data_IF_435535081485
#
_entry.id   IF_435535081485
#
_cell.length_a   1.000
_cell.length_b   1.000
_cell.length_c   1.000
_cell.angle_alpha   90.00
_cell.angle_beta   90.00
_cell.angle_gamma   90.00
#
_symmetry.space_group_name_H-M   'P 1'
#
loop_
_entity.id
_entity.type
_entity.pdbx_description
1 polymer ?
#
# COMPACT_ATOMS: atom_id res chain seq x y z
N UNK A 1 -11.96 -14.79 11.14
CA UNK A 1 -11.33 -14.17 9.70
C UNK A 1 -10.38 -14.43 9.47
N UNK A 2 -10.22 -15.87 8.24
CA UNK A 2 -9.28 -16.90 7.41
C UNK A 2 -8.16 -16.01 7.46
N UNK A 3 -6.70 -16.46 7.46
CA UNK A 3 -5.32 -16.30 7.54
C UNK A 3 -4.94 -15.97 5.95
N UNK A 4 -6.21 -16.37 5.08
CA UNK A 4 -5.53 -16.01 3.73
C UNK A 4 -5.81 -14.58 3.24
N UNK A 5 -5.86 -14.26 3.91
CA UNK A 5 -6.34 -12.34 2.75
C UNK A 5 -4.52 -11.95 2.67
N UNK A 6 -3.93 -11.86 2.27
CA UNK A 6 -2.86 -11.30 1.45
C UNK A 6 -2.46 -10.02 2.70
N UNK A 7 -1.10 -9.76 3.17
CA UNK A 7 -0.35 -9.33 3.73
C UNK A 7 0.44 -8.04 3.75
N UNK A 8 0.18 -6.73 3.54
CA UNK A 8 0.99 -5.87 3.31
C UNK A 8 1.92 -5.14 4.44
N UNK A 9 3.71 -4.89 3.99
CA UNK A 9 4.02 -4.10 5.17
C UNK A 9 3.78 -2.83 4.57
N UNK A 10 2.25 -1.89 5.32
CA UNK A 10 2.94 -0.65 5.03
C UNK A 10 4.10 0.01 5.55
N UNK A 11 3.99 1.43 5.26
CA UNK A 11 5.33 2.56 5.85
C UNK A 11 4.64 3.55 5.98
N UNK A 12 5.08 4.46 7.18
CA UNK A 12 4.47 5.36 6.96
C UNK A 12 5.31 6.41 6.04
N UNK A 13 5.31 7.25 5.04
CA UNK A 13 5.91 7.80 3.78
C UNK A 13 7.19 8.74 4.79
N UNK A 14 6.40 9.51 5.83
CA UNK A 14 7.72 10.34 6.90
C UNK A 14 8.90 9.43 7.18
N UNK A 15 8.91 8.52 7.78
CA UNK A 15 9.52 7.50 8.21
C UNK A 15 10.26 7.41 7.12
N UNK A 16 10.00 6.62 5.73
CA UNK A 16 10.61 5.82 4.81
C UNK A 16 11.16 7.06 4.58
N UNK A 17 11.26 8.69 3.98
CA UNK A 17 11.70 9.61 3.28
C UNK A 17 12.90 9.93 4.28
N UNK A 18 12.67 9.37 5.40
CA UNK A 18 14.01 9.65 6.77
C UNK A 18 15.08 8.71 6.43
N UNK A 19 14.44 7.57 6.71
CA UNK A 19 15.16 6.66 5.84
C UNK A 19 16.40 6.83 4.59
N UNK A 20 15.44 6.78 3.80
CA UNK A 20 16.05 7.35 2.45
C UNK A 20 17.23 8.09 2.38
N UNK A 21 17.11 9.33 3.02
CA UNK A 21 17.81 10.53 3.48
C UNK A 21 19.10 10.07 4.81
N UNK A 22 19.24 9.15 6.01
CA UNK A 22 19.75 8.44 6.62
C UNK A 22 21.02 7.68 5.58
N UNK A 23 20.11 6.74 4.77
CA UNK A 23 21.18 6.04 3.83
C UNK A 23 22.04 6.84 3.02
N UNK A 24 21.40 7.63 2.06
CA UNK A 24 22.22 8.79 1.49
C UNK A 24 23.33 9.53 2.43
N UNK A 25 23.12 9.76 3.78
CA UNK A 25 24.57 10.19 4.29
C UNK A 25 25.22 9.50 4.48
N UNK A 26 24.71 8.04 4.88
CA UNK A 26 25.82 6.68 5.36
C UNK A 26 26.38 6.58 3.92
N UNK A 27 25.97 6.74 2.81
CA UNK A 27 26.46 6.37 1.75
C UNK A 27 27.60 7.79 1.03
N UNK A 28 26.97 9.00 1.38
CA UNK A 28 28.52 10.26 1.26
C UNK A 28 29.25 9.98 2.03
N UNK A 29 29.44 9.62 3.52
CA UNK A 29 30.26 9.30 4.13
C UNK A 29 31.21 8.39 3.90
N UNK A 30 31.08 7.18 2.66
CA UNK A 30 32.02 6.15 2.58
C UNK A 30 32.15 5.21 3.47
N UNK A 31 30.58 5.28 4.04
CA UNK A 31 30.61 4.17 4.98
C UNK A 31 29.58 2.55 4.65
N UNK A 32 29.05 2.93 3.24
CA UNK A 32 28.54 1.85 2.34
C UNK A 32 28.70 2.31 1.08
N UNK A 33 29.00 0.80 0.26
CA UNK A 33 28.99 0.86 -1.25
C UNK A 33 28.02 0.61 -1.92
N UNK A 34 27.17 1.01 -3.07
CA UNK A 34 26.32 0.19 -3.72
C UNK A 34 25.46 -1.21 -2.96
N UNK A 35 25.12 -0.85 -2.25
CA UNK A 35 23.75 -1.53 -1.47
C UNK A 35 22.29 -1.47 -1.46
N UNK A 36 21.59 -2.41 -2.13
CA UNK A 36 20.70 -2.47 -1.92
C UNK A 36 19.81 -2.29 -0.36
N UNK A 37 19.07 -1.17 0.13
CA UNK A 37 18.30 -1.08 1.29
C UNK A 37 17.37 -1.09 1.23
N UNK A 38 16.32 -2.12 1.65
CA UNK A 38 14.55 -2.15 1.35
C UNK A 38 14.76 -1.37 3.14
N UNK A 39 14.06 -0.28 2.67
CA UNK A 39 13.22 0.86 3.37
C UNK A 39 11.79 0.25 4.21
N UNK A 40 11.63 0.16 5.32
CA UNK A 40 10.33 0.16 5.95
C UNK A 40 10.37 0.64 7.62
N UNK A 41 9.12 0.83 8.20
CA UNK A 41 9.52 1.68 9.43
C UNK A 41 8.55 0.26 10.34
N UNK A 42 8.28 -0.04 11.55
CA UNK A 42 7.70 -0.93 12.48
C UNK A 42 6.00 -0.77 12.44
N UNK A 43 5.49 -0.21 11.21
CA UNK A 43 4.18 -0.16 11.41
C UNK A 43 3.71 -1.79 10.90
N UNK A 44 2.57 -2.10 11.43
CA UNK A 44 2.81 -3.95 11.19
C UNK A 44 1.97 -4.27 10.16
N UNK A 45 2.22 -5.30 9.57
CA UNK A 45 2.15 -5.78 8.27
C UNK A 45 0.64 -6.61 9.02
N UNK A 46 0.04 -5.70 8.08
CA UNK A 46 -1.50 -6.63 7.87
C UNK A 46 -2.46 -6.47 6.92
N UNK A 47 -3.37 -6.92 6.53
CA UNK A 47 -3.79 -7.09 5.54
C UNK A 47 -4.58 -5.38 5.53
N UNK A 48 -4.98 -4.60 3.92
CA UNK A 48 -5.33 -3.30 4.24
C UNK A 48 -6.74 -3.25 4.87
N UNK A 49 -7.78 -4.18 4.85
CA UNK A 49 -8.70 -3.86 5.59
C UNK A 49 -8.32 -3.42 6.78
N UNK A 50 -7.85 -4.39 7.50
CA UNK A 50 -7.59 -4.47 8.90
C UNK A 50 -6.31 -3.17 9.55
N UNK A 51 -5.80 -2.57 8.40
CA UNK A 51 -4.77 -1.31 8.79
C UNK A 51 -5.03 -0.21 7.83
N UNK A 52 -5.53 0.01 7.16
CA UNK A 52 -6.54 1.46 6.54
C UNK A 52 -7.90 1.42 6.98
N UNK A 53 -8.63 0.54 6.39
CA UNK A 53 -10.26 0.45 5.89
C UNK A 53 -10.82 0.73 7.20
N UNK A 54 -10.43 -0.30 8.63
CA UNK A 54 -11.22 -0.48 9.83
C UNK A 54 -10.82 0.93 10.52
N UNK A 55 -9.72 1.44 10.80
CA UNK A 55 -9.10 1.88 11.23
C UNK A 55 -9.89 3.58 10.68
N UNK A 56 -9.93 3.82 9.40
CA UNK A 56 -10.79 4.73 8.72
C UNK A 56 -12.11 5.45 9.29
N UNK A 57 -12.57 4.08 9.19
CA UNK A 57 -14.15 3.85 9.18
C UNK A 57 -14.47 3.47 10.78
N UNK A 58 -12.95 3.44 11.74
CA UNK A 58 -13.54 3.27 13.46
C UNK A 58 -13.96 4.68 13.93
N UNK A 59 -13.85 5.75 12.93
CA UNK A 59 -14.10 6.80 13.34
C UNK A 59 -15.85 7.61 13.06
N UNK A 60 -15.67 7.13 11.95
CA UNK A 60 -17.11 7.26 11.34
C UNK A 60 -18.16 6.33 11.60
N UNK A 61 -19.30 6.30 11.63
CA UNK A 61 -20.84 5.60 11.95
C UNK A 61 -21.20 4.35 10.67
N UNK A 62 -19.98 4.64 9.92
CA UNK A 62 -20.20 3.61 8.56
C UNK A 62 -19.62 2.22 8.56
N UNK A 63 -20.51 1.30 8.98
CA UNK A 63 -20.11 -0.39 8.34
C UNK A 63 -19.95 -0.19 7.24
N UNK A 64 -18.99 -0.29 6.30
CA UNK A 64 -18.72 -1.78 5.23
C UNK A 64 -18.46 -2.60 5.48
N UNK A 65 -19.43 -3.21 4.77
CA UNK A 65 -19.06 -4.73 4.73
C UNK A 65 -18.22 -5.74 4.06
N UNK A 66 -17.14 -6.35 4.63
CA UNK A 66 -16.04 -7.00 3.97
C UNK A 66 -17.10 -8.23 2.76
N UNK A 67 -16.95 -7.70 1.88
CA UNK A 67 -17.58 -9.35 0.91
C UNK A 67 -17.06 -10.61 0.86
N UNK A 68 -18.23 -11.29 0.52
CA UNK A 68 -18.07 -12.71 0.91
C UNK A 68 -17.47 -13.05 -0.31
N UNK A 69 -17.33 -12.58 -1.19
CA UNK A 69 -16.30 -13.00 -1.98
C UNK A 69 -14.74 -13.39 -2.10
N UNK A 70 -14.24 -14.10 -2.67
CA UNK A 70 -12.81 -14.08 -2.94
C UNK A 70 -12.25 -12.82 -3.73
N UNK A 71 -11.72 -11.66 -3.44
CA UNK A 71 -11.59 -10.68 -4.44
C UNK A 71 -10.76 -10.25 -4.27
N UNK A 72 -9.41 -11.88 -4.10
CA UNK A 72 -7.95 -12.07 -3.74
C UNK A 72 -7.49 -13.26 -4.43
N UNK A 73 -6.45 -13.65 -4.71
CA UNK A 73 -6.36 -14.92 -4.84
C UNK A 73 -5.87 -15.27 -6.80
N UNK A 74 -4.97 -16.04 -7.27
CA UNK A 74 -4.92 -16.41 -8.43
C UNK A 74 -5.80 -16.72 -8.68
N UNK A 75 -6.32 -16.76 -8.33
CA UNK A 75 -8.55 -17.65 -8.96
C UNK A 75 -9.16 -15.80 -9.51
N UNK A 76 -9.10 -15.36 -8.89
CA UNK A 76 -9.84 -13.54 -8.38
C UNK A 76 -8.94 -12.96 -9.78
N UNK A 77 -7.65 -12.78 -9.91
CA UNK A 77 -6.92 -12.48 -10.92
C UNK A 77 -7.09 -13.14 -12.11
N UNK A 78 -7.19 -14.42 -12.20
CA UNK A 78 -7.45 -14.81 -13.55
C UNK A 78 -8.96 -14.43 -14.28
N UNK A 79 -9.94 -14.46 -13.50
CA UNK A 79 -11.43 -14.37 -13.86
C UNK A 79 -11.67 -12.74 -14.24
N UNK A 80 -10.73 -11.97 -13.15
CA UNK A 80 -10.88 -10.61 -13.59
C UNK A 80 -10.16 -9.94 -15.03
N UNK A 81 -8.76 -10.89 -15.43
CA UNK A 81 -8.06 -10.93 -16.36
C UNK A 81 -9.05 -11.18 -17.53
N UNK A 82 -10.10 -12.14 -17.59
CA UNK A 82 -10.76 -12.95 -18.16
C UNK A 82 -11.98 -11.70 -18.70
N UNK A 83 -12.56 -11.34 -18.13
CA UNK A 83 -13.36 -10.16 -17.69
C UNK A 83 -13.29 -8.90 -18.47
N UNK A 84 -12.22 -8.70 -17.86
CA UNK A 84 -11.37 -7.14 -18.58
C UNK A 84 -11.48 -7.30 -20.33
N UNK A 85 -10.84 -8.77 -20.88
CA UNK A 85 -10.71 -9.42 -22.08
C UNK A 85 -12.13 -9.57 -22.74
N UNK A 86 -13.12 -9.51 -22.27
CA UNK A 86 -14.18 -9.60 -22.97
C UNK A 86 -15.27 -8.17 -22.89
N UNK A 87 -14.75 -7.31 -21.94
CA UNK A 87 -15.17 -6.01 -21.93
C UNK A 87 -14.27 -5.40 -23.65
N UNK A 88 -13.32 -5.56 -23.47
CA UNK A 88 -12.40 -5.24 -24.95
C UNK A 88 -12.93 -5.93 -25.92
N UNK A 89 -13.19 -6.64 -26.12
CA UNK A 89 -13.84 -7.85 -27.17
C UNK A 89 -15.35 -6.94 -27.70
N UNK A 90 -16.19 -6.71 -26.54
CA UNK A 90 -17.53 -5.98 -26.74
C UNK A 90 -17.44 -4.91 -27.13
N UNK A 91 -16.84 -4.14 -26.93
CA UNK A 91 -16.76 -2.61 -27.14
C UNK A 91 -16.89 -1.75 -25.80
N UNK A 92 -17.47 -2.72 -25.10
CA UNK A 92 -17.62 -2.00 -23.51
C UNK A 92 -16.86 -1.15 -22.46
N UNK A 93 -15.61 -0.92 -22.94
CA UNK A 93 -14.45 -0.09 -22.72
C UNK A 93 -15.12 1.24 -21.92
N UNK A 94 -15.93 1.64 -22.84
CA UNK A 94 -16.75 2.81 -22.31
C UNK A 94 -18.14 2.96 -21.21
N UNK A 95 -18.01 1.83 -20.85
CA UNK A 95 -19.15 1.60 -19.70
C UNK A 95 -18.22 1.66 -18.45
N UNK A 96 -17.26 1.01 -18.55
CA UNK A 96 -15.94 0.33 -17.57
C UNK A 96 -14.96 1.21 -17.36
N UNK A 97 -14.85 2.45 -17.44
CA UNK A 97 -13.49 3.37 -17.34
C UNK A 97 -12.54 3.29 -16.48
N UNK A 98 -13.28 3.16 -15.01
CA UNK A 98 -12.67 3.04 -14.15
C UNK A 98 -12.59 1.93 -13.10
N UNK A 99 -12.44 0.96 -14.35
CA UNK A 99 -11.80 -0.33 -13.86
C UNK A 99 -9.99 -0.37 -13.35
N UNK A 100 -9.27 -0.71 -11.90
CA UNK A 100 -8.02 -1.07 -12.06
C UNK A 100 -7.41 -2.18 -13.03
N UNK A 101 -6.07 -1.70 -12.98
CA UNK A 101 -5.35 -2.66 -14.79
C UNK A 101 -5.36 -4.06 -13.92
N UNK A 102 -5.24 -5.24 -14.57
CA UNK A 102 -5.07 -6.13 -13.56
C UNK A 102 -3.46 -6.27 -13.08
N UNK A 103 -2.33 -5.96 -13.67
CA UNK A 103 -1.24 -5.70 -12.54
C UNK A 103 -1.59 -4.89 -11.26
N UNK A 104 -2.49 -4.47 -11.18
CA UNK A 104 -2.94 -3.62 -9.48
C UNK A 104 -3.16 -5.44 -8.81
N UNK A 105 -4.01 -5.88 -9.55
CA UNK A 105 -4.10 -7.13 -8.43
C UNK A 105 -3.30 -8.28 -8.57
N UNK A 106 -2.26 -8.54 -9.45
CA UNK A 106 -1.00 -9.47 -9.53
C UNK A 106 0.17 -8.50 -8.43
N UNK A 107 0.20 -7.48 -8.50
CA UNK A 107 1.33 -7.02 -7.57
C UNK A 107 0.38 -6.82 -5.88
N UNK A 108 -0.52 -6.84 -5.49
CA UNK A 108 -1.41 -7.09 -4.10
C UNK A 108 -1.79 -8.95 -3.98
N UNK A 109 -1.71 -9.65 -5.11
CA UNK A 109 -1.88 -10.89 -4.97
C UNK A 109 -0.48 -12.12 -4.47
N UNK A 110 0.61 -11.68 -5.35
CA UNK A 110 2.25 -12.12 -5.54
C UNK A 110 2.92 -11.42 -3.64
N UNK A 111 2.56 -10.12 -3.12
CA UNK A 111 3.05 -9.92 -2.20
C UNK A 111 2.85 -10.17 -0.91
N UNK A 112 3.36 -11.49 -0.45
CA UNK A 112 4.22 -11.57 0.97
C UNK A 112 5.24 -10.86 0.98
N UNK A 113 5.08 -9.49 1.21
CA UNK A 113 6.22 -8.58 1.06
C UNK A 113 6.19 -8.60 2.45
N UNK A 114 6.55 -8.94 3.47
CA UNK A 114 7.74 -8.90 4.46
C UNK A 114 9.32 -8.84 4.00
N UNK A 115 9.72 -7.67 4.18
CA UNK A 115 10.74 -7.44 3.22
C UNK A 115 11.98 -7.39 4.70
N UNK A 116 12.94 -8.15 4.42
CA UNK A 116 14.21 -8.30 5.70
C UNK A 116 14.90 -6.68 5.36
N UNK A 117 14.73 -5.64 6.66
CA UNK A 117 14.70 -4.76 7.03
C UNK A 117 16.28 -4.52 7.85
N UNK A 118 17.15 -5.75 7.85
CA UNK A 118 18.44 -6.40 8.21
C UNK A 118 19.63 -5.06 8.39
N UNK A 119 19.80 -4.36 6.93
CA UNK A 119 20.92 -4.22 6.17
C UNK A 119 20.08 -2.54 7.08
N UNK A 120 19.01 -1.99 7.08
CA UNK A 120 18.59 -0.79 7.41
C UNK A 120 18.70 -0.44 8.98
N UNK A 121 18.71 -1.30 9.45
CA UNK A 121 18.79 -1.55 10.97
C UNK A 121 20.03 -1.87 11.54
N UNK A 122 20.88 -2.66 11.09
CA UNK A 122 22.24 -2.99 11.53
C UNK A 122 23.10 -2.54 10.25
N UNK A 123 23.13 -2.03 9.47
CA UNK A 123 24.08 -1.78 8.57
C UNK A 123 24.15 0.22 8.81
N UNK A 124 22.94 0.51 8.29
CA UNK A 124 22.64 2.35 8.50
C UNK A 124 22.64 2.29 9.61
N UNK A 125 22.01 1.39 10.77
CA UNK A 125 21.91 1.69 12.14
C UNK A 125 20.48 2.65 12.18
N UNK A 126 19.48 2.67 11.30
CA UNK A 126 18.60 3.54 11.55
C UNK A 126 17.26 3.07 12.44
N UNK A 127 17.14 3.78 12.42
CA UNK A 127 15.29 3.67 13.46
C UNK A 127 14.41 4.28 13.14
N UNK A 128 12.69 4.08 13.04
CA UNK A 128 11.94 4.81 12.75
C UNK A 128 11.82 6.38 13.66
N UNK A 129 11.82 7.44 13.19
CA UNK A 129 11.79 8.80 13.46
C UNK A 129 10.04 8.70 14.33
N UNK A 130 8.92 8.31 13.32
CA UNK A 130 7.65 8.81 13.80
C UNK A 130 7.21 7.06 15.07
N UNK A 131 6.72 7.38 15.97
CA UNK A 131 6.11 5.82 16.52
C UNK A 131 4.90 5.61 15.25
N UNK A 132 4.24 4.03 16.01
CA UNK A 132 3.60 3.67 14.80
C UNK A 132 2.31 4.18 15.53
N UNK A 133 1.87 5.28 16.23
CA UNK A 133 0.84 5.19 17.21
C UNK A 133 1.37 6.84 15.93
N UNK A 134 2.49 7.67 16.61
CA UNK A 134 1.91 9.04 15.65
C UNK A 134 2.31 9.12 14.32
N UNK A 135 2.45 8.09 13.50
CA UNK A 135 2.50 7.70 11.83
C UNK A 135 0.92 7.37 11.39
N UNK A 136 0.22 6.93 12.14
CA UNK A 136 -1.81 6.62 12.47
C UNK A 136 -2.28 7.94 12.02
N UNK A 137 -1.93 8.68 13.61
CA UNK A 137 -2.37 9.75 13.92
C UNK A 137 -2.40 10.96 12.65
N UNK A 138 -0.66 11.05 12.55
CA UNK A 138 -0.63 11.99 11.22
C UNK A 138 -1.15 11.58 10.04
N UNK A 139 -1.22 10.35 9.41
CA UNK A 139 -1.88 9.82 8.14
C UNK A 139 -3.55 9.77 8.28
N UNK A 140 -3.76 9.49 9.65
CA UNK A 140 -5.28 10.11 9.86
C UNK A 140 -5.98 11.48 9.55
N UNK A 141 -5.02 12.71 10.07
CA UNK A 141 -5.39 13.83 10.22
C UNK A 141 -5.00 13.88 8.48
N UNK A 142 -3.86 13.68 8.04
CA UNK A 142 -3.96 14.17 6.35
C UNK A 142 -5.24 13.96 5.53
N UNK A 143 -5.77 12.30 5.93
CA UNK A 143 -6.21 11.82 4.73
C UNK A 143 -8.32 12.16 4.86
N UNK A 144 -8.11 12.56 6.51
CA UNK A 144 -9.44 13.45 6.67
C UNK A 144 -9.61 14.96 6.31
N UNK A 145 -8.57 15.51 5.76
CA UNK A 145 -8.29 16.44 5.42
C UNK A 145 -8.82 16.82 3.73
N UNK A 146 -8.24 15.67 3.02
CA UNK A 146 -8.28 15.35 2.05
C UNK A 146 -9.95 14.56 0.82
N UNK A 147 -10.31 14.43 1.98
CA UNK A 147 -12.12 14.03 2.01
C UNK A 147 -13.09 15.60 1.65
N UNK A 148 -12.16 16.41 2.13
CA UNK A 148 -12.72 17.71 1.71
C UNK A 148 -12.61 18.25 0.55
N UNK A 149 -11.29 17.98 0.15
CA UNK A 149 -11.53 17.97 -1.76
C UNK A 149 -12.08 18.00 -2.71
N UNK A 150 -13.23 18.24 -3.71
CA UNK A 150 -13.82 17.87 -4.60
C UNK A 150 -12.64 17.36 -5.72
N UNK A 151 -12.01 17.44 -5.57
CA UNK A 151 -11.02 17.50 -6.95
C UNK A 151 -9.90 16.27 -6.58
N UNK A 152 -10.01 15.39 -5.67
CA UNK A 152 -9.07 14.17 -5.46
C UNK A 152 -9.27 13.66 -6.57
N UNK A 153 -8.09 13.09 -7.32
CA UNK A 153 -8.52 12.29 -8.76
C UNK A 153 -7.28 10.76 -8.31
N UNK A 154 -7.97 9.88 -8.04
CA UNK A 154 -7.77 8.29 -8.01
C UNK A 154 -6.19 8.16 -8.66
N UNK A 155 -5.47 7.55 -7.62
CA UNK A 155 -3.87 6.93 -8.36
C UNK A 155 -3.99 6.76 -9.21
N UNK A 156 -4.98 5.50 -9.39
CA UNK A 156 -4.81 4.59 -10.48
C UNK A 156 -5.61 5.31 -12.25
N UNK A 157 -5.85 7.16 -12.12
CA UNK A 157 -6.48 7.11 -13.16
C UNK A 157 -5.20 7.99 -13.65
N UNK A 158 -5.49 7.77 -15.43
CA UNK A 158 -3.88 8.39 -15.47
C UNK A 158 -4.43 9.78 -15.61
N UNK A 159 -3.12 10.78 -16.04
CA UNK A 159 -3.29 11.67 -16.05
C UNK A 159 -3.44 12.41 -17.20
N UNK A 160 -3.97 12.82 -17.46
CA UNK A 160 -4.27 13.69 -18.82
C UNK A 160 -3.89 14.90 -19.70
#
# INVERSE_FOLDING_TARGET
>A
MSRDNGSFEMCYVGNVVDAMITCGETLLQGNMVGEVIIVGDDTPTKNIRESVIDQVLKDGKEEIPSSSLLLTGLPFVVFYYLFVWFIRLLGLSNFFRMLPDYNYFVMYYRNWCVFDKYKLKYVVGWKPKYSKEEAFHRSSNYYNGLFIDKDLHFSWKPHK
#
